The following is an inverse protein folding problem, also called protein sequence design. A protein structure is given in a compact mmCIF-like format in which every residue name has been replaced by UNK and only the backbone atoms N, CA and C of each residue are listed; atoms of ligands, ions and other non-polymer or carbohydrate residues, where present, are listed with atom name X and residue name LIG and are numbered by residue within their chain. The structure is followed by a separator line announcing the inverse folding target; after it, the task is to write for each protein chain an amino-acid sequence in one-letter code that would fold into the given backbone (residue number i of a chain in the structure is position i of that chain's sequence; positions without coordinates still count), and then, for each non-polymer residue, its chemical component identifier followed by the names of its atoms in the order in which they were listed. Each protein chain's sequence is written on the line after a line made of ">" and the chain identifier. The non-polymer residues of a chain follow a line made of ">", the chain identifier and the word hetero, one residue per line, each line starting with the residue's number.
data_IF_709852577136
#
_entry.id   IF_709852577136
#
_cell.length_a   1.000
_cell.length_b   1.000
_cell.length_c   1.000
_cell.angle_alpha   90.00
_cell.angle_beta   90.00
_cell.angle_gamma   90.00
#
_symmetry.space_group_name_H-M   'P 1'
#
loop_
_entity.id
_entity.type
_entity.pdbx_description
1 polymer ?
#
# COMPACT_ATOMS: atom_id res chain seq x y z
N UNK A 1 15.81 31.99 30.11
CA UNK A 1 15.48 31.92 28.67
C UNK A 1 15.37 30.09 28.45
N UNK A 2 13.93 29.68 28.70
CA UNK A 2 13.42 28.70 28.50
C UNK A 2 12.84 28.07 26.92
N UNK A 3 13.46 27.56 26.07
CA UNK A 3 12.98 26.70 25.01
C UNK A 3 13.00 25.44 25.18
N UNK A 4 11.83 25.29 26.17
CA UNK A 4 11.18 23.94 26.29
C UNK A 4 11.45 23.04 24.96
N UNK A 5 11.76 21.91 25.09
CA UNK A 5 11.37 20.88 24.01
C UNK A 5 9.94 20.15 23.88
N UNK A 6 9.84 20.24 22.49
CA UNK A 6 7.94 20.19 22.20
C UNK A 6 7.69 18.35 23.17
N UNK A 7 6.55 19.26 23.50
CA UNK A 7 5.94 17.63 24.44
C UNK A 7 5.52 16.70 23.50
N UNK A 8 6.34 16.38 22.29
CA UNK A 8 5.56 15.37 21.32
C UNK A 8 6.01 13.77 21.60
N UNK A 9 7.14 13.65 22.30
CA UNK A 9 7.69 12.45 22.76
C UNK A 9 7.19 11.62 23.74
N UNK A 10 6.17 12.26 24.23
CA UNK A 10 5.18 11.31 25.39
C UNK A 10 4.01 10.67 24.94
N UNK A 11 3.97 9.66 23.99
CA UNK A 11 3.21 8.34 23.65
C UNK A 11 4.30 7.00 23.70
N UNK A 12 4.78 6.29 25.17
CA UNK A 12 4.59 4.86 24.98
C UNK A 12 3.51 4.34 24.54
N UNK A 13 3.86 3.03 24.04
CA UNK A 13 3.93 1.92 24.33
C UNK A 13 3.74 0.76 23.23
N UNK A 14 4.43 -0.74 23.64
CA UNK A 14 4.67 -1.72 22.67
C UNK A 14 3.77 -2.29 21.74
N UNK A 15 3.59 -1.89 20.68
CA UNK A 15 2.72 -2.15 19.91
C UNK A 15 3.43 -1.92 18.13
N UNK A 16 3.85 -2.88 17.47
CA UNK A 16 4.33 -2.89 16.14
C UNK A 16 4.53 -1.92 15.16
N UNK A 17 5.52 -1.72 14.78
CA UNK A 17 6.20 -0.57 13.64
C UNK A 17 5.33 -0.70 12.56
N UNK A 18 4.27 -0.36 12.98
CA UNK A 18 3.28 0.35 11.47
C UNK A 18 3.89 1.69 10.80
N UNK A 19 4.89 1.08 9.87
CA UNK A 19 5.73 2.27 8.74
C UNK A 19 4.55 2.18 8.09
N UNK A 20 3.67 3.72 8.19
CA UNK A 20 2.85 4.33 7.67
C UNK A 20 3.31 5.41 6.47
N UNK A 21 4.12 4.80 5.93
CA UNK A 21 4.40 5.38 4.56
C UNK A 21 4.81 4.85 3.24
N UNK A 22 3.97 3.14 3.38
CA UNK A 22 4.25 2.85 1.87
C UNK A 22 3.73 3.32 1.00
N UNK A 23 4.35 4.29 -0.26
CA UNK A 23 3.83 4.98 -1.09
C UNK A 23 3.18 4.06 -2.27
N UNK A 24 2.22 3.24 -1.88
CA UNK A 24 1.93 2.44 -2.60
C UNK A 24 0.42 2.50 -2.90
N UNK A 25 -0.70 3.19 -3.82
CA UNK A 25 -1.86 3.71 -4.28
C UNK A 25 -2.60 2.72 -3.49
N UNK A 26 -2.63 1.66 -3.74
CA UNK A 26 -3.77 0.53 -2.99
C UNK A 26 -3.27 -0.18 -1.29
N UNK A 27 -4.02 -0.59 -0.93
CA UNK A 27 -3.47 -1.31 0.59
C UNK A 27 -4.17 -2.83 -0.04
N UNK A 28 -3.44 -3.91 0.72
CA UNK A 28 -4.17 -4.73 1.02
C UNK A 28 -5.53 -4.81 1.66
N UNK A 29 -6.62 -5.42 1.34
CA UNK A 29 -7.76 -5.50 0.98
C UNK A 29 -8.42 -4.44 0.34
N UNK A 30 -8.11 -3.35 -0.44
CA UNK A 30 -9.18 -2.48 -1.22
C UNK A 30 -9.43 -3.05 -2.49
N UNK A 31 -10.50 -2.80 -3.17
CA UNK A 31 -11.25 -2.64 -3.86
C UNK A 31 -11.36 -2.66 -4.98
N UNK A 32 -10.37 -3.03 -6.26
CA UNK A 32 -9.95 -1.72 -7.46
C UNK A 32 -10.73 -2.63 -8.93
N UNK A 33 -9.98 -1.30 -9.92
CA UNK A 33 -10.77 -2.24 -11.05
C UNK A 33 -9.74 -2.37 -12.25
N UNK A 34 -9.30 -3.47 -12.59
CA UNK A 34 -8.90 -3.88 -13.56
C UNK A 34 -9.22 -2.86 -15.03
N UNK A 35 -8.20 -1.88 -15.67
CA UNK A 35 -8.90 -1.18 -16.59
C UNK A 35 -8.93 -1.91 -18.14
N UNK A 36 -7.65 -3.27 -17.91
CA UNK A 36 -7.72 -4.17 -19.18
C UNK A 36 -9.07 -4.82 -19.16
N UNK A 37 -9.90 -5.52 -17.88
CA UNK A 37 -10.96 -6.17 -18.14
C UNK A 37 -11.96 -6.08 -17.37
N UNK A 38 -11.85 -4.38 -16.97
CA UNK A 38 -13.25 -3.83 -16.59
C UNK A 38 -13.52 -4.59 -15.16
N UNK A 39 -12.76 -5.78 -14.71
CA UNK A 39 -13.10 -6.75 -13.72
C UNK A 39 -12.60 -5.93 -12.25
N UNK A 40 -14.03 -5.98 -11.27
CA UNK A 40 -13.91 -5.63 -9.79
C UNK A 40 -12.62 -6.48 -9.18
N UNK A 41 -11.59 -5.97 -8.60
CA UNK A 41 -10.76 -6.87 -7.94
C UNK A 41 -10.39 -6.77 -6.62
N UNK A 42 -10.02 -7.84 -5.62
CA UNK A 42 -9.49 -7.33 -4.41
C UNK A 42 -8.08 -7.14 -4.37
N UNK A 43 -7.66 -6.55 -3.97
CA UNK A 43 -5.71 -5.95 -3.61
C UNK A 43 -5.48 -7.26 -2.49
N UNK A 44 -4.85 -8.39 -2.29
CA UNK A 44 -4.00 -9.82 -1.59
C UNK A 44 -2.98 -8.67 -1.25
N UNK A 45 -1.71 -8.48 -1.57
CA UNK A 45 -0.42 -8.81 -1.93
C UNK A 45 0.05 -7.22 -2.62
N UNK A 46 1.10 -6.74 -1.98
CA UNK A 46 1.83 -5.88 -2.88
C UNK A 46 3.18 -6.19 -2.75
N UNK A 47 3.67 -5.90 -3.60
CA UNK A 47 5.42 -5.69 -3.51
C UNK A 47 6.17 -4.34 -4.54
N UNK A 48 7.63 -4.19 -3.85
CA UNK A 48 8.22 -3.15 -5.04
C UNK A 48 9.32 -4.00 -5.45
N UNK A 49 8.86 -3.62 -6.83
CA UNK A 49 9.94 -4.04 -7.68
C UNK A 49 11.60 -3.37 -7.56
N UNK A 50 12.01 -3.54 -7.25
CA UNK A 50 13.06 -2.42 -7.42
C UNK A 50 14.00 -2.26 -8.61
N UNK A 51 13.96 -2.76 -9.64
CA UNK A 51 14.13 -2.83 -10.63
C UNK A 51 13.53 -1.85 -11.99
N UNK A 52 12.21 -2.22 -11.61
CA UNK A 52 11.35 -1.48 -12.22
C UNK A 52 10.99 0.03 -11.58
N UNK A 53 11.99 0.44 -10.14
CA UNK A 53 10.91 1.20 -9.53
C UNK A 53 9.67 1.47 -9.00
N UNK A 54 8.31 0.19 -9.31
CA UNK A 54 7.05 -0.04 -9.30
C UNK A 54 6.93 -1.24 -8.61
N UNK A 55 5.28 -0.61 -8.41
CA UNK A 55 4.68 -1.65 -7.21
C UNK A 55 3.87 -2.38 -8.10
N UNK A 56 4.16 -3.97 -7.63
CA UNK A 56 3.46 -4.81 -8.47
C UNK A 56 2.14 -5.29 -7.25
N UNK A 57 1.30 -5.72 -7.61
CA UNK A 57 -0.20 -6.27 -7.13
C UNK A 57 -0.42 -7.83 -7.30
N UNK A 58 -1.04 -8.62 -6.21
CA UNK A 58 -1.75 -9.73 -6.48
C UNK A 58 -2.70 -9.42 -5.62
N UNK A 59 -3.67 -10.13 -6.95
CA UNK A 59 -5.32 -10.16 -6.35
C UNK A 59 -5.57 -11.45 -6.21
N UNK A 60 -7.00 -11.17 -5.14
CA UNK A 60 -7.70 -12.22 -4.89
C UNK A 60 -8.36 -13.06 -6.31
N UNK A 61 -9.28 -12.51 -7.37
CA UNK A 61 -9.75 -13.43 -7.88
C UNK A 61 -8.20 -14.25 -8.89
N UNK A 62 -7.37 -13.54 -8.96
CA UNK A 62 -6.13 -13.97 -9.84
C UNK A 62 -4.60 -14.20 -8.87
N UNK A 63 -4.26 -14.69 -7.99
CA UNK A 63 -3.63 -14.90 -6.90
C UNK A 63 -2.30 -15.24 -8.11
N UNK A 64 -2.34 -16.02 -9.14
CA UNK A 64 -1.05 -16.21 -9.98
C UNK A 64 -0.87 -15.69 -10.78
N UNK A 65 -1.74 -14.12 -11.34
CA UNK A 65 -1.29 -13.04 -12.03
C UNK A 65 -0.88 -11.88 -11.12
N UNK A 66 0.57 -11.30 -11.53
CA UNK A 66 0.45 -10.05 -11.15
C UNK A 66 0.06 -8.67 -12.40
N UNK A 67 0.09 -7.66 -11.41
CA UNK A 67 -0.77 -6.54 -12.18
C UNK A 67 0.30 -5.05 -11.29
N UNK A 68 0.20 -4.17 -12.02
CA UNK A 68 1.19 -2.94 -12.04
C UNK A 68 -0.09 -1.70 -11.73
N UNK A 69 0.52 -0.98 -10.49
CA UNK A 69 -0.29 0.13 -9.92
C UNK A 69 -0.73 0.86 -11.23
N UNK A 70 -0.54 0.75 -12.30
CA UNK A 70 -1.51 1.72 -13.75
C UNK A 70 -2.52 0.71 -14.56
N UNK A 71 -2.16 -0.28 -14.47
CA UNK A 71 -3.10 -1.13 -14.46
C UNK A 71 -4.66 -1.04 -13.73
N UNK A 72 -4.49 -0.71 -13.14
CA UNK A 72 -5.45 -0.32 -12.26
C UNK A 72 -6.26 0.60 -12.24
N UNK A 73 -7.38 0.82 -11.99
CA UNK A 73 -8.38 2.40 -11.80
C UNK A 73 -8.63 1.99 -10.23
N UNK A 74 -8.59 3.51 -9.66
CA UNK A 74 -9.18 4.09 -8.41
C UNK A 74 -10.89 3.99 -8.88
N UNK A 75 -11.43 3.42 -8.01
CA UNK A 75 -13.22 3.50 -8.29
C UNK A 75 -13.26 4.67 -7.31
#
# INVERSE_FOLDING_TARGET
>A
MNGGYPINDIIKEKGSVRLKNSNNRFKQGDLVHIKQTGEQVTVLKWQYVKHMKTYSYIVAEHPKTFYFEKEFQKI
#
